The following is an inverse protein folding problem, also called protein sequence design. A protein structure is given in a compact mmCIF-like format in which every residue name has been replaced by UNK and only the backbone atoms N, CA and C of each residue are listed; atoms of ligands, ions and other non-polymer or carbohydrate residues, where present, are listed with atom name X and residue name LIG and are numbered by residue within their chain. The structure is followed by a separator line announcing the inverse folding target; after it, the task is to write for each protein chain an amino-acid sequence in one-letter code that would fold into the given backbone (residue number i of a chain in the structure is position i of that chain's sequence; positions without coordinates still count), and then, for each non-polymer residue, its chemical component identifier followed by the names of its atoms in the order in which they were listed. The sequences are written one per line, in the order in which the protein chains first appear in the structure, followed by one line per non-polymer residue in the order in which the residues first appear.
data_IF_404838065986
#
_entry.id   IF_404838065986
#
_cell.length_a   1.000
_cell.length_b   1.000
_cell.length_c   1.000
_cell.angle_alpha   90.00
_cell.angle_beta   90.00
_cell.angle_gamma   90.00
#
_symmetry.space_group_name_H-M   'P 1'
#
loop_
_entity.id
_entity.type
_entity.pdbx_description
1 polymer ?
#
# COMPACT_ATOMS: atom_id res chain seq x y z
N UNK A 1 13.35 -18.80 -13.99
CA UNK A 1 12.73 -17.74 -12.13
C UNK A 1 14.05 -17.30 -11.90
N UNK A 2 14.02 -15.91 -11.47
CA UNK A 2 15.23 -15.29 -11.17
C UNK A 2 15.92 -16.24 -9.05
N UNK A 3 17.19 -15.67 -8.81
CA UNK A 3 17.28 -16.68 -7.86
C UNK A 3 18.64 -15.54 -7.30
N UNK A 4 18.88 -15.83 -6.01
CA UNK A 4 20.04 -15.10 -5.53
C UNK A 4 21.15 -15.67 -6.09
N UNK A 5 22.58 -15.17 -5.76
CA UNK A 5 24.04 -15.60 -6.01
C UNK A 5 24.02 -17.27 -5.16
N UNK A 6 23.68 -17.50 -3.99
CA UNK A 6 23.40 -18.73 -2.81
C UNK A 6 22.24 -19.34 -3.36
N UNK A 7 21.65 -19.89 -4.42
CA UNK A 7 20.41 -20.66 -5.17
C UNK A 7 19.27 -20.07 -4.44
N UNK A 8 18.96 -19.15 -3.31
CA UNK A 8 17.65 -18.87 -2.78
C UNK A 8 16.58 -18.58 -3.52
N UNK A 9 15.01 -18.34 -3.65
CA UNK A 9 14.47 -17.81 -4.02
C UNK A 9 14.71 -16.29 -3.40
N UNK A 10 14.45 -15.19 -4.74
CA UNK A 10 14.01 -13.95 -4.22
C UNK A 10 13.14 -13.52 -3.16
N UNK A 11 13.18 -12.27 -2.68
CA UNK A 11 12.46 -11.77 -1.78
C UNK A 11 11.85 -10.59 -2.94
N UNK A 12 10.82 -10.70 -3.48
CA UNK A 12 9.96 -9.66 -3.74
C UNK A 12 9.24 -8.75 -2.96
N UNK A 13 9.75 -7.16 -2.63
CA UNK A 13 8.60 -6.42 -2.26
C UNK A 13 8.29 -5.12 -3.37
N UNK A 14 6.76 -4.07 -3.09
CA UNK A 14 6.57 -3.07 -3.76
C UNK A 14 6.21 -2.09 -3.04
N UNK A 15 6.69 -0.91 -2.75
CA UNK A 15 6.03 0.42 -2.15
C UNK A 15 5.28 0.93 -3.60
N UNK A 16 3.70 1.08 -3.43
CA UNK A 16 2.47 1.60 -4.04
C UNK A 16 1.95 3.04 -3.28
N UNK A 17 1.37 4.27 -4.46
CA UNK A 17 0.47 4.55 -3.11
C UNK A 17 -1.26 3.79 -3.17
N UNK A 18 -1.25 2.81 -4.19
CA UNK A 18 -2.37 1.84 -3.99
C UNK A 18 -2.93 2.07 -5.33
N UNK A 19 -3.09 3.27 -5.85
CA UNK A 19 -3.86 3.53 -7.39
C UNK A 19 -4.48 3.02 -8.08
N UNK A 20 -3.90 1.43 -8.99
CA UNK A 20 -4.01 0.57 -9.72
C UNK A 20 -3.55 -0.76 -9.10
N UNK A 21 -3.10 -0.71 -7.91
CA UNK A 21 -2.76 -1.93 -7.48
C UNK A 21 -4.17 -3.01 -7.01
N UNK A 22 -5.69 -2.81 -6.95
CA UNK A 22 -6.67 -3.32 -7.27
C UNK A 22 -6.83 -4.45 -8.78
N UNK A 23 -6.09 -3.48 -9.68
CA UNK A 23 -6.57 -4.12 -10.96
C UNK A 23 -4.83 -4.86 -11.29
N UNK A 24 -4.05 -4.96 -10.87
CA UNK A 24 -2.85 -5.55 -10.96
C UNK A 24 -2.54 -6.62 -9.73
N UNK A 25 -3.04 -6.49 -8.61
CA UNK A 25 -2.96 -7.20 -7.65
C UNK A 25 -2.59 -8.94 -7.95
N UNK A 26 -3.44 -9.60 -8.47
CA UNK A 26 -3.80 -11.02 -9.05
C UNK A 26 -2.16 -11.10 -10.11
N UNK A 27 -1.89 -10.03 -11.10
CA UNK A 27 -1.23 -10.65 -12.28
C UNK A 27 0.56 -10.18 -11.29
N UNK A 28 0.82 -9.39 -10.14
CA UNK A 28 1.86 -9.17 -9.68
C UNK A 28 2.32 -10.16 -8.65
N UNK A 29 0.78 -10.98 -7.87
CA UNK A 29 1.14 -12.08 -7.24
C UNK A 29 1.91 -13.53 -8.20
N UNK A 30 1.00 -13.64 -9.25
CA UNK A 30 1.33 -14.94 -10.58
C UNK A 30 3.15 -14.24 -10.76
N UNK A 31 3.23 -12.94 -11.26
CA UNK A 31 4.69 -12.61 -11.27
C UNK A 31 5.95 -12.97 -10.28
N UNK A 32 5.17 -13.09 -9.30
CA UNK A 32 5.83 -13.41 -7.93
C UNK A 32 6.17 -12.75 -7.31
N UNK A 33 5.75 -11.57 -6.68
CA UNK A 33 5.67 -10.60 -6.01
C UNK A 33 5.31 -11.02 -4.32
N UNK A 34 5.58 -10.44 -3.14
CA UNK A 34 5.10 -11.52 -2.18
C UNK A 34 4.37 -10.43 -1.14
N UNK A 35 5.31 -9.46 -0.85
CA UNK A 35 4.91 -8.48 -0.06
C UNK A 35 4.28 -6.78 -0.28
N UNK A 36 3.70 -6.26 -0.33
CA UNK A 36 3.38 -4.89 -0.92
C UNK A 36 3.21 -3.66 0.43
N UNK A 37 4.42 -2.56 0.36
CA UNK A 37 3.61 -1.56 1.41
C UNK A 37 2.50 -0.40 0.69
N UNK A 38 1.74 -0.12 1.23
CA UNK A 38 1.03 1.23 0.61
C UNK A 38 1.03 2.29 1.16
N UNK A 39 1.65 3.47 0.48
CA UNK A 39 1.09 4.84 1.27
C UNK A 39 0.41 5.38 1.53
N UNK A 40 -0.50 5.58 2.55
CA UNK A 40 -1.85 6.39 2.83
C UNK A 40 -1.62 6.97 4.18
N UNK A 41 -1.38 8.54 4.00
CA UNK A 41 -1.44 9.60 4.69
C UNK A 41 -2.17 10.25 5.55
N UNK A 42 -3.30 9.50 5.81
CA UNK A 42 -4.80 9.79 6.47
C UNK A 42 -5.59 8.77 5.90
N UNK A 43 -6.55 8.65 7.49
CA UNK A 43 -7.80 7.96 7.04
C UNK A 43 -8.83 8.81 6.90
N UNK A 44 -8.44 9.49 6.87
CA UNK A 44 -9.61 11.22 6.87
C UNK A 44 -9.63 11.70 5.36
N UNK A 45 -10.65 11.46 4.29
CA UNK A 45 -10.15 12.10 3.02
C UNK A 45 -10.05 13.41 2.54
N UNK A 46 -10.51 13.89 3.53
CA UNK A 46 -9.99 15.35 3.18
C UNK A 46 -8.63 16.09 3.45
N UNK A 47 -8.01 15.11 4.27
CA UNK A 47 -6.61 15.22 4.74
C UNK A 47 -5.84 14.49 3.88
N UNK A 48 -6.09 13.35 3.40
CA UNK A 48 -5.83 12.51 2.85
C UNK A 48 -5.14 13.58 1.05
N UNK A 49 -7.01 14.15 0.71
CA UNK A 49 -7.24 14.85 -0.90
C UNK A 49 -6.25 16.06 -0.80
N UNK A 50 -5.81 16.30 0.47
CA UNK A 50 -5.45 17.83 0.64
C UNK A 50 -3.80 17.38 0.58
N UNK A 51 -3.32 16.60 0.87
CA UNK A 51 -2.15 15.90 0.77
C UNK A 51 -1.54 15.19 -0.95
N UNK A 52 -2.06 14.68 -1.42
CA UNK A 52 -1.96 13.90 -2.64
C UNK A 52 -2.10 14.52 -3.73
N UNK A 53 -2.96 15.84 -3.67
CA UNK A 53 -3.16 16.62 -4.65
C UNK A 53 -3.74 16.06 -6.08
N UNK A 54 -4.36 14.57 -5.54
CA UNK A 54 -4.64 13.85 -7.09
C UNK A 54 -6.44 13.75 -6.70
N UNK A 55 -7.08 14.49 -5.50
CA UNK A 55 -8.06 14.45 -5.24
C UNK A 55 -8.77 12.29 -5.12
N UNK A 56 -7.69 11.53 -4.90
CA UNK A 56 -7.73 9.84 -4.61
C UNK A 56 -8.51 9.66 -3.39
N UNK A 57 -9.44 9.41 -3.23
CA UNK A 57 -10.22 8.27 -2.11
C UNK A 57 -9.54 7.76 -1.55
N UNK A 58 -9.33 7.94 -0.04
CA UNK A 58 -9.21 6.62 1.15
C UNK A 58 -9.47 5.32 0.75
N UNK A 59 -11.07 5.49 0.55
CA UNK A 59 -11.49 4.52 0.15
C UNK A 59 -11.58 3.34 -1.15
N UNK A 60 -11.00 4.27 -2.20
CA UNK A 60 -9.73 3.09 -3.23
C UNK A 60 -8.88 2.96 -2.28
N UNK A 61 -7.88 3.34 -1.99
CA UNK A 61 -6.77 2.76 -1.48
C UNK A 61 -6.72 1.87 -0.56
N UNK A 62 -7.94 1.73 0.56
CA UNK A 62 -8.69 0.91 0.90
C UNK A 62 -8.96 -0.76 0.81
N UNK A 63 -9.65 -0.25 -0.71
CA UNK A 63 -10.67 -1.34 -1.71
C UNK A 63 -8.78 -2.12 -2.57
N UNK A 64 -7.81 -1.41 -2.32
CA UNK A 64 -6.74 -1.91 -2.81
C UNK A 64 -6.14 -2.80 -2.31
N UNK A 65 -6.08 -2.35 -1.12
CA UNK A 65 -5.62 -3.38 0.28
C UNK A 65 -6.44 -4.51 0.54
N UNK A 66 -7.48 -3.84 0.17
CA UNK A 66 -8.71 -5.74 0.71
C UNK A 66 -8.38 -6.69 -0.47
N UNK A 67 -8.02 -6.28 -1.83
CA UNK A 67 -7.86 -6.89 -3.06
C UNK A 67 -6.42 -7.24 -2.98
N UNK A 68 -5.78 -6.70 -2.49
CA UNK A 68 -4.34 -7.00 -2.38
C UNK A 68 -4.04 -8.41 -1.85
N UNK A 69 -5.30 -8.76 -0.62
CA UNK A 69 -4.78 -9.58 0.22
C UNK A 69 -5.71 -10.54 0.36
N UNK A 70 -6.43 -10.37 -0.98
CA UNK A 70 -7.12 -11.39 -1.16
C UNK A 70 -6.94 -12.04 -2.34
N UNK A 71 -5.58 -11.45 -3.10
CA UNK A 71 -4.92 -12.05 -4.54
C UNK A 71 -3.42 -12.77 -3.25
N UNK A 72 -3.69 -12.98 -2.28
CA UNK A 72 -2.53 -13.66 -1.20
C UNK A 72 -1.57 -12.81 -1.61
N UNK A 73 -1.39 -11.37 -1.35
CA UNK A 73 -0.16 -10.37 -1.30
C UNK A 73 -0.30 -10.18 0.50
N UNK A 74 0.87 -10.82 0.64
CA UNK A 74 1.05 -10.55 2.25
C UNK A 74 2.55 -10.96 3.08
N UNK A 75 3.24 -10.43 4.02
CA UNK A 75 2.30 -9.56 4.72
C UNK A 75 2.05 -7.79 3.89
N UNK A 76 0.67 -7.70 4.15
CA UNK A 76 0.68 -5.94 4.08
C UNK A 76 1.06 -4.74 4.43
N UNK A 77 1.44 -3.79 4.31
CA UNK A 77 2.11 -3.06 5.55
C UNK A 77 1.50 -1.55 4.87
N UNK A 78 1.45 -0.82 5.68
CA UNK A 78 0.77 0.41 5.20
C UNK A 78 1.82 1.56 5.93
N UNK A 79 2.64 2.78 5.12
CA UNK A 79 3.24 3.41 5.53
C UNK A 79 2.45 5.12 5.47
N UNK A 80 2.93 6.04 6.82
CA UNK A 80 2.40 7.11 6.77
C UNK A 80 2.98 8.55 7.04
N UNK A 81 3.14 9.27 6.15
CA UNK A 81 4.35 10.13 5.95
C UNK A 81 3.88 11.33 7.21
N UNK A 82 4.14 11.58 8.96
CA UNK A 82 3.26 12.53 9.38
C UNK A 82 4.21 13.71 9.67
N UNK A 83 3.49 14.63 8.81
CA UNK A 83 3.21 16.18 8.97
C UNK A 83 2.96 17.06 10.04
N UNK A 84 3.23 17.74 10.96
CA UNK A 84 2.97 18.88 12.09
C UNK A 84 1.94 19.65 11.58
N UNK A 85 0.62 19.65 12.23
CA UNK A 85 -0.35 20.75 11.74
C UNK A 85 -1.00 19.77 10.46
N UNK A 86 -1.07 19.01 10.31
CA UNK A 86 -1.52 18.07 8.80
C UNK A 86 -2.31 17.08 9.03
N UNK A 87 -1.12 16.61 9.68
CA UNK A 87 -2.05 14.92 9.49
C UNK A 87 -1.16 14.03 10.79
N UNK A 88 -0.74 15.02 11.74
CA UNK A 88 -0.71 14.28 12.98
C UNK A 88 -1.54 13.79 14.08
N UNK A 89 -2.67 14.71 13.94
CA UNK A 89 -4.01 14.10 14.43
C UNK A 89 -4.72 12.56 13.89
N UNK A 90 -4.16 12.15 13.03
CA UNK A 90 -4.81 11.14 12.52
C UNK A 90 -3.67 9.81 12.87
N UNK A 91 -2.97 9.82 13.55
CA UNK A 91 -1.80 8.98 13.74
C UNK A 91 -2.69 7.82 14.56
N UNK A 92 -3.37 8.22 15.63
CA UNK A 92 -4.42 7.39 16.37
C UNK A 92 -5.31 6.92 15.47
N UNK A 93 -6.00 6.95 14.70
CA UNK A 93 -6.83 6.64 13.71
C UNK A 93 -5.84 5.27 12.96
N UNK A 94 -4.71 5.61 12.10
CA UNK A 94 -4.31 5.27 11.51
C UNK A 94 -3.67 3.63 12.16
N UNK A 95 -3.34 3.45 13.41
CA UNK A 95 -2.73 2.58 13.78
C UNK A 95 -3.67 1.08 14.34
N UNK A 96 -4.99 1.85 14.42
CA UNK A 96 -6.25 0.47 15.19
C UNK A 96 -6.36 -0.27 13.75
#
# INVERSE_FOLDING_TARGET
RLRTPDGRRLDVAMTTNGSVLAQKAQSLKDAGLRRVTVSLDSVNDATFQAMNDVGYPVSRVLHAVDVAHQAGLGPIKINMVVKRGQNDQDIVAMAR
#
